data_IF_456066151839
#
_entry.id   IF_456066151839
#
_cell.length_a   1.000
_cell.length_b   1.000
_cell.length_c   1.000
_cell.angle_alpha   90.00
_cell.angle_beta   90.00
_cell.angle_gamma   90.00
#
_symmetry.space_group_name_H-M   'P 1'
#
loop_
_entity.id
_entity.type
_entity.pdbx_description
1 polymer ?
#
# COMPACT_ATOMS: atom_id res chain seq x y z
N UNK A 1 -23.03 1.53 3.55
CA UNK A 1 -21.60 2.14 4.25
C UNK A 1 -21.43 2.56 4.79
N UNK A 2 -20.44 2.24 6.05
CA UNK A 2 -20.54 3.06 7.43
C UNK A 2 -19.56 4.30 6.51
N UNK A 3 -19.84 5.39 6.39
CA UNK A 3 -18.82 6.55 6.07
C UNK A 3 -17.84 6.86 7.13
N UNK A 4 -18.06 6.74 8.18
CA UNK A 4 -17.09 6.55 9.36
C UNK A 4 -16.03 5.39 9.30
N UNK A 5 -16.28 4.27 8.44
CA UNK A 5 -15.37 3.38 7.89
C UNK A 5 -14.31 3.93 6.82
N UNK A 6 -14.86 4.23 5.87
CA UNK A 6 -14.50 5.27 4.82
C UNK A 6 -13.42 5.97 5.03
N UNK A 7 -14.02 6.69 5.68
CA UNK A 7 -13.01 7.99 6.38
C UNK A 7 -11.90 8.02 6.95
N UNK A 8 -11.87 6.98 7.94
CA UNK A 8 -10.97 6.45 8.92
C UNK A 8 -10.00 5.77 7.82
N UNK A 9 -10.61 5.18 7.07
CA UNK A 9 -9.48 4.28 6.21
C UNK A 9 -8.77 5.15 5.16
N UNK A 10 -9.53 6.23 4.45
CA UNK A 10 -8.98 6.74 3.55
C UNK A 10 -7.79 7.68 4.40
N UNK A 11 -8.27 8.22 5.75
CA UNK A 11 -6.94 9.64 5.95
C UNK A 11 -5.73 8.52 6.80
N UNK A 12 -6.01 7.27 6.96
CA UNK A 12 -5.31 6.32 7.54
C UNK A 12 -4.12 6.09 6.66
N UNK A 13 -4.86 5.69 5.51
CA UNK A 13 -3.75 5.40 4.02
C UNK A 13 -2.85 6.62 3.66
N UNK A 14 -4.02 7.84 3.40
CA UNK A 14 -3.38 8.84 2.31
C UNK A 14 -2.20 9.38 3.68
N UNK A 15 -2.24 9.65 4.76
CA UNK A 15 -1.19 10.10 5.82
C UNK A 15 0.25 8.60 5.66
N UNK A 16 -0.29 7.59 5.55
CA UNK A 16 0.77 7.06 5.81
C UNK A 16 1.84 6.67 3.97
N UNK A 17 0.59 7.12 2.71
CA UNK A 17 1.60 7.05 1.76
C UNK A 17 1.88 8.42 1.62
N UNK A 18 1.82 9.72 2.44
CA UNK A 18 2.39 11.17 2.08
C UNK A 18 3.70 10.87 1.78
N UNK A 19 4.18 11.27 0.73
CA UNK A 19 5.74 11.57 1.05
C UNK A 19 6.85 10.24 0.39
N UNK A 20 5.91 8.88 -0.02
CA UNK A 20 6.55 7.60 -0.07
C UNK A 20 7.38 7.96 -1.58
N UNK A 21 8.36 6.94 -1.41
CA UNK A 21 9.17 6.45 -2.89
C UNK A 21 8.34 6.50 -3.88
N UNK A 22 7.20 5.77 -3.75
CA UNK A 22 6.51 5.87 -5.13
C UNK A 22 6.01 7.46 -5.22
N UNK A 23 5.70 8.47 -4.66
CA UNK A 23 5.15 9.12 -5.43
C UNK A 23 6.59 10.21 -6.12
N UNK A 24 7.86 10.22 -5.43
CA UNK A 24 9.02 10.97 -5.97
C UNK A 24 9.28 9.69 -7.46
N UNK A 25 8.52 8.46 -7.95
CA UNK A 25 8.70 7.86 -8.58
C UNK A 25 7.71 8.32 -9.56
N UNK A 26 6.37 8.93 -9.24
CA UNK A 26 5.92 9.72 -9.95
C UNK A 26 6.34 11.05 -10.84
N UNK A 27 6.74 11.79 -9.59
CA UNK A 27 6.79 12.96 -9.88
C UNK A 27 8.41 12.87 -11.16
N UNK A 28 9.24 11.86 -10.68
CA UNK A 28 10.11 11.75 -12.00
C UNK A 28 9.83 11.30 -13.35
N UNK A 29 8.51 10.21 -13.37
CA UNK A 29 8.02 9.87 -14.35
C UNK A 29 7.59 11.10 -15.06
N UNK A 30 7.01 12.10 -14.23
CA UNK A 30 6.30 12.76 -14.90
C UNK A 30 6.85 13.49 -15.42
N UNK A 31 8.32 14.21 -14.71
CA UNK A 31 9.58 15.00 -15.42
C UNK A 31 9.88 14.89 -16.60
N UNK A 32 10.22 13.19 -16.95
CA UNK A 32 10.59 12.95 -17.88
C UNK A 32 9.82 13.09 -19.21
N UNK A 33 8.39 12.65 -19.08
CA UNK A 33 7.75 12.11 -19.56
C UNK A 33 6.75 13.30 -20.87
N UNK A 34 6.75 14.23 -19.72
CA UNK A 34 6.00 15.62 -19.95
C UNK A 34 4.24 15.43 -19.82
N UNK A 35 4.10 14.13 -19.50
CA UNK A 35 2.71 13.43 -19.24
C UNK A 35 1.81 13.51 -18.41
N UNK A 36 1.55 14.48 -17.87
CA UNK A 36 1.02 14.68 -16.54
C UNK A 36 -0.36 13.55 -15.83
N UNK A 37 -1.05 13.41 -16.96
CA UNK A 37 -2.41 12.97 -16.99
C UNK A 37 -2.28 11.43 -17.00
N UNK A 38 -0.91 10.84 -17.96
CA UNK A 38 -0.86 9.88 -17.98
C UNK A 38 -0.36 9.09 -16.95
N UNK A 39 0.61 9.81 -16.40
CA UNK A 39 1.28 9.20 -15.52
C UNK A 39 0.23 9.11 -14.20
N UNK A 40 -0.13 9.93 -14.06
CA UNK A 40 -1.48 10.35 -13.03
C UNK A 40 -2.42 8.80 -13.04
N UNK A 41 -3.24 8.89 -14.08
CA UNK A 41 -3.96 7.90 -14.24
C UNK A 41 -3.60 6.30 -14.16
N UNK A 42 -1.80 6.14 -14.98
CA UNK A 42 -1.20 5.02 -14.85
C UNK A 42 -1.02 4.72 -13.22
N UNK A 43 -0.71 5.75 -12.34
CA UNK A 43 0.02 5.50 -10.95
C UNK A 43 -1.45 5.27 -9.70
N UNK A 44 -2.56 6.22 -10.54
CA UNK A 44 -3.99 5.74 -9.68
C UNK A 44 -4.40 4.37 -9.79
N UNK A 45 -4.21 3.97 -11.48
CA UNK A 45 -5.01 2.59 -11.89
C UNK A 45 -3.79 1.76 -11.09
N UNK A 46 -2.87 1.26 -11.13
CA UNK A 46 -2.05 0.43 -10.41
C UNK A 46 -1.87 0.50 -9.26
N UNK A 47 -2.01 1.68 -8.05
CA UNK A 47 -2.12 1.80 -6.91
C UNK A 47 -4.05 1.16 -6.70
N UNK A 48 -5.29 1.52 -7.30
CA UNK A 48 -6.27 0.47 -6.65
C UNK A 48 -5.97 -0.68 -7.50
N UNK A 49 -5.98 -1.06 -8.40
CA UNK A 49 -5.45 -2.65 -9.29
C UNK A 49 -4.90 -3.06 -7.92
N UNK A 50 -3.46 -2.98 -6.72
CA UNK A 50 -2.81 -3.39 -6.08
C UNK A 50 -3.51 -3.34 -4.46
N UNK A 51 -4.27 -2.21 -4.96
CA UNK A 51 -5.28 -2.63 -3.12
C UNK A 51 -5.98 -3.64 -3.69
N UNK A 52 -6.80 -3.43 -4.51
CA UNK A 52 -8.19 -5.04 -5.25
C UNK A 52 -7.75 -5.80 -4.67
N UNK A 53 -6.02 -6.78 -5.28
CA UNK A 53 -5.85 -7.47 -5.33
C UNK A 53 -5.36 -7.73 -4.11
N UNK A 54 -4.61 -6.99 -3.22
CA UNK A 54 -4.70 -7.65 -1.71
C UNK A 54 -5.78 -7.42 -0.96
N UNK A 55 -6.86 -6.72 -1.05
CA UNK A 55 -8.06 -7.25 -0.61
C UNK A 55 -8.96 -8.17 -0.66
N UNK A 56 -8.53 -8.85 -2.12
CA UNK A 56 -9.37 -9.89 -2.69
C UNK A 56 -8.84 -11.07 -2.01
N UNK A 57 -7.34 -11.43 -2.12
CA UNK A 57 -6.84 -12.08 -1.85
C UNK A 57 -6.34 -12.52 -0.02
N UNK A 58 -6.06 -10.94 0.68
CA UNK A 58 -6.41 -11.07 1.94
C UNK A 58 -7.87 -11.60 2.64
N UNK A 59 -8.63 -11.23 1.82
CA UNK A 59 -10.32 -11.59 2.27
C UNK A 59 -10.82 -12.87 2.37
N UNK A 60 -10.10 -13.61 1.31
CA UNK A 60 -10.05 -15.46 0.44
C UNK A 60 -9.22 -16.17 1.88
N UNK A 61 -8.03 -15.48 2.33
CA UNK A 61 -7.15 -15.88 3.25
C UNK A 61 -7.69 -15.82 4.87
N UNK A 62 -8.17 -14.75 5.09
CA UNK A 62 -8.85 -14.61 6.41
C UNK A 62 -10.06 -15.91 6.44
N UNK A 63 -10.69 -16.28 5.41
CA UNK A 63 -11.65 -17.39 5.76
C UNK A 63 -10.86 -18.90 6.05
N UNK A 64 -9.84 -19.06 5.68
CA UNK A 64 -9.21 -20.34 6.10
C UNK A 64 -8.42 -20.06 7.24
N UNK A 65 -7.37 -19.12 7.07
CA UNK A 65 -6.53 -18.61 8.72
C UNK A 65 -7.13 -17.44 9.26
N UNK A 66 -6.45 -18.03 11.00
CA UNK A 66 -7.11 -17.31 12.02
C UNK A 66 -6.56 -15.66 11.90
N UNK A 67 -7.06 -14.78 12.22
CA UNK A 67 -6.77 -13.58 12.30
C UNK A 67 -5.54 -13.43 12.73
N UNK A 68 -5.89 -13.76 13.97
CA UNK A 68 -4.49 -13.53 14.54
C UNK A 68 -3.19 -14.26 14.35
N UNK A 69 -3.34 -15.58 13.71
CA UNK A 69 -2.03 -16.07 13.03
C UNK A 69 -1.56 -15.19 12.14
N UNK A 70 -2.33 -14.38 11.03
CA UNK A 70 -1.91 -13.22 10.06
C UNK A 70 -1.09 -12.31 10.71
N UNK A 71 -2.29 -11.75 11.93
CA UNK A 71 -1.30 -10.88 12.63
C UNK A 71 0.43 -10.89 13.23
N UNK A 72 0.19 -12.11 13.76
CA UNK A 72 1.73 -12.33 14.54
C UNK A 72 2.75 -12.41 13.55
N UNK A 73 2.37 -13.07 12.09
CA UNK A 73 2.99 -13.30 11.17
C UNK A 73 3.57 -12.31 10.31
N UNK A 74 2.57 -11.39 9.51
CA UNK A 74 3.02 -9.97 9.77
C UNK A 74 4.34 -9.10 10.30
N UNK A 75 3.29 -9.01 11.63
CA UNK A 75 4.77 -8.29 12.69
C UNK A 75 6.09 -8.82 12.52
N UNK A 76 6.30 -10.58 12.76
CA UNK A 76 7.11 -11.04 12.79
C UNK A 76 8.01 -10.62 11.28
N UNK A 77 7.25 -10.56 10.25
CA UNK A 77 7.79 -10.15 8.79
C UNK A 77 8.49 -8.67 8.94
N UNK A 78 7.21 -7.90 9.70
CA UNK A 78 7.82 -6.35 9.38
C UNK A 78 9.26 -6.18 10.39
N UNK A 79 9.42 -7.10 11.77
CA UNK A 79 10.29 -6.36 12.18
C UNK A 79 11.34 -7.50 11.75
N UNK A 80 11.52 -8.31 10.95
CA UNK A 80 12.73 -8.91 10.16
C UNK A 80 13.20 -8.23 8.73
N UNK A 81 12.04 -7.39 8.25
CA UNK A 81 12.32 -6.55 7.22
C UNK A 81 13.49 -5.27 7.88
N UNK A 82 12.79 -4.99 8.90
CA UNK A 82 13.16 -4.16 9.43
C UNK A 82 14.54 -3.85 10.10
N UNK A 83 14.96 -5.15 11.20
CA UNK A 83 16.45 -5.45 11.02
C UNK A 83 17.29 -5.47 9.84
N UNK A 84 16.78 -6.27 8.88
CA UNK A 84 17.42 -5.97 7.44
C UNK A 84 17.87 -4.79 6.95
N UNK A 85 16.97 -4.24 7.20
CA UNK A 85 17.25 -2.69 6.41
C UNK A 85 18.21 -2.01 7.80
N UNK A 86 18.09 -2.46 8.64
CA UNK A 86 19.50 -1.89 9.77
C UNK A 86 20.11 -2.36 9.31
N UNK A 87 20.65 -3.44 9.40
CA UNK A 87 21.86 -4.06 9.08
C UNK A 87 22.71 -4.10 7.35
N UNK A 88 21.71 -3.96 6.83
CA UNK A 88 21.62 -3.54 4.90
C UNK A 88 22.07 -2.46 4.44
N UNK A 89 21.46 -1.99 5.02
CA UNK A 89 20.38 -0.31 4.91
C UNK A 89 21.42 0.86 4.90
#
# INVERSE_FOLDING_TARGET
MDKSLFWATFVTVFLAELGDKTQLAAMTATARSGALVTVFLAASAALVCATAIGVLVGGALFKVIPESVVKYVAGAAFVAVGLWVIVKG
#
